data_IF_822751409635
#
_entry.id   IF_822751409635
#
_cell.length_a   1.000
_cell.length_b   1.000
_cell.length_c   1.000
_cell.angle_alpha   90.00
_cell.angle_beta   90.00
_cell.angle_gamma   90.00
#
_symmetry.space_group_name_H-M   'P 1'
#
loop_
_entity.id
_entity.type
_entity.pdbx_description
1 polymer ?
#
# COMPACT_ATOMS: atom_id res chain seq x y z
N UNK A 1 -21.43 -0.75 -23.84
CA UNK A 1 -21.19 -2.11 -24.39
C UNK A 1 -21.99 -2.46 -25.34
N UNK A 2 -21.54 -2.39 -26.75
CA UNK A 2 -23.14 -2.91 -27.71
C UNK A 2 -22.89 -4.49 -27.80
N UNK A 3 -24.03 -4.77 -27.38
CA UNK A 3 -24.18 -6.85 -27.08
C UNK A 3 -24.15 -7.25 -26.27
N UNK A 4 -24.53 -6.52 -24.95
CA UNK A 4 -24.73 -7.44 -23.78
C UNK A 4 -25.91 -7.23 -23.40
N UNK A 5 -26.78 -8.22 -23.16
CA UNK A 5 -27.73 -8.02 -22.89
C UNK A 5 -27.79 -7.10 -21.53
N UNK A 6 -29.72 -6.55 -21.44
CA UNK A 6 -30.03 -5.38 -20.55
C UNK A 6 -29.95 -5.46 -19.15
N UNK A 7 -30.03 -7.00 -18.88
CA UNK A 7 -29.78 -7.68 -17.93
C UNK A 7 -28.59 -7.19 -17.34
N UNK A 8 -27.56 -7.43 -17.58
CA UNK A 8 -26.22 -7.31 -16.80
C UNK A 8 -25.73 -5.74 -17.29
N UNK A 9 -26.42 -4.49 -17.31
CA UNK A 9 -26.03 -3.51 -17.04
C UNK A 9 -26.13 -2.87 -16.15
N UNK A 10 -25.22 -1.91 -15.09
CA UNK A 10 -24.94 -2.07 -14.37
C UNK A 10 -25.46 -0.33 -14.42
N UNK A 11 -26.52 0.13 -13.63
CA UNK A 11 -26.90 0.97 -13.05
C UNK A 11 -25.89 2.13 -12.59
N UNK A 12 -25.71 3.26 -12.94
CA UNK A 12 -25.32 4.21 -12.51
C UNK A 12 -25.50 4.17 -10.43
N UNK A 13 -26.31 4.16 -9.60
CA UNK A 13 -26.87 3.72 -8.42
C UNK A 13 -25.67 2.44 -8.11
N UNK A 14 -25.83 1.25 -8.73
CA UNK A 14 -25.10 0.14 -8.34
C UNK A 14 -23.64 0.70 -8.69
N UNK A 15 -23.41 0.67 -9.52
CA UNK A 15 -21.90 1.55 -10.28
C UNK A 15 -21.29 2.13 -8.75
N UNK A 16 -22.13 3.07 -8.52
CA UNK A 16 -21.24 4.30 -7.08
C UNK A 16 -21.21 3.15 -5.91
N UNK A 17 -22.52 2.42 -5.67
CA UNK A 17 -22.55 1.90 -4.34
C UNK A 17 -21.68 0.46 -4.22
N UNK A 18 -21.90 -0.35 -4.98
CA UNK A 18 -21.29 -1.60 -5.35
C UNK A 18 -19.87 -1.89 -5.68
N UNK A 19 -20.22 -1.05 -6.88
CA UNK A 19 -18.73 -2.00 -7.71
C UNK A 19 -17.41 -0.72 -7.93
N UNK A 20 -17.69 0.16 -7.38
CA UNK A 20 -16.62 1.73 -7.46
C UNK A 20 -15.51 0.98 -6.85
N UNK A 21 -14.30 1.61 -7.63
CA UNK A 21 -13.03 1.27 -7.26
C UNK A 21 -12.56 -0.09 -7.14
N UNK A 22 -13.37 -1.10 -7.50
CA UNK A 22 -13.71 -2.76 -7.26
C UNK A 22 -12.48 -2.69 -8.64
N UNK A 23 -11.45 -4.48 -8.36
CA UNK A 23 -10.86 -4.77 -9.70
C UNK A 23 -11.84 -5.57 -10.83
N UNK A 24 -11.63 -4.84 -12.02
CA UNK A 24 -12.36 -5.74 -12.77
C UNK A 24 -12.81 -7.14 -12.55
N UNK A 25 -11.87 -8.20 -12.37
CA UNK A 25 -12.25 -9.14 -12.04
C UNK A 25 -13.54 -9.69 -10.78
N UNK A 26 -13.75 -8.51 -9.67
CA UNK A 26 -14.09 -8.48 -8.91
C UNK A 26 -15.42 -8.25 -9.10
N UNK A 27 -15.54 -7.18 -9.95
CA UNK A 27 -16.91 -6.88 -11.12
C UNK A 27 -17.50 -7.82 -11.52
N UNK A 28 -16.87 -8.19 -12.04
CA UNK A 28 -17.43 -9.43 -12.97
C UNK A 28 -17.92 -10.65 -12.50
N UNK A 29 -17.39 -11.47 -11.45
CA UNK A 29 -17.57 -12.25 -10.01
C UNK A 29 -19.12 -11.21 -9.46
N UNK A 30 -19.16 -10.18 -8.85
CA UNK A 30 -19.94 -9.94 -8.53
C UNK A 30 -21.29 -9.56 -9.40
N UNK A 31 -21.00 -9.72 -11.17
CA UNK A 31 -22.31 -9.76 -11.91
C UNK A 31 -22.74 -11.18 -12.20
N UNK A 32 -21.30 -12.07 -12.49
CA UNK A 32 -21.81 -13.69 -12.01
C UNK A 32 -22.69 -13.84 -10.89
N UNK A 33 -22.49 -13.73 -9.66
CA UNK A 33 -23.29 -13.87 -8.94
C UNK A 33 -24.37 -13.15 -8.69
N UNK A 34 -24.50 -12.16 -8.63
CA UNK A 34 -26.38 -11.24 -9.19
C UNK A 34 -27.10 -11.11 -9.78
N UNK A 35 -26.03 -11.32 -11.30
CA UNK A 35 -26.99 -10.76 -12.42
C UNK A 35 -27.20 -12.62 -13.28
N UNK A 36 -26.06 -13.41 -12.90
CA UNK A 36 -26.11 -14.80 -13.69
C UNK A 36 -25.00 -14.41 -15.09
N UNK A 37 -24.22 -13.57 -15.05
CA UNK A 37 -23.33 -13.76 -16.11
C UNK A 37 -22.12 -14.87 -15.84
N UNK A 38 -21.94 -15.42 -17.43
CA UNK A 38 -21.29 -16.70 -17.27
C UNK A 38 -20.17 -16.48 -17.54
N UNK A 39 -19.04 -17.42 -16.76
CA UNK A 39 -17.91 -16.72 -16.27
C UNK A 39 -16.63 -17.29 -17.39
N UNK A 40 -17.33 -17.94 -18.19
CA UNK A 40 -16.49 -17.75 -19.82
C UNK A 40 -16.49 -16.77 -20.61
N UNK A 41 -17.57 -15.87 -20.52
CA UNK A 41 -17.02 -14.43 -21.03
C UNK A 41 -16.41 -13.48 -20.39
N UNK A 42 -16.31 -13.66 -19.19
CA UNK A 42 -15.27 -12.95 -18.45
C UNK A 42 -14.04 -12.48 -19.18
N UNK A 43 -13.45 -13.07 -19.56
CA UNK A 43 -12.09 -12.74 -20.45
C UNK A 43 -12.42 -11.97 -21.61
N UNK A 44 -13.22 -11.98 -22.57
CA UNK A 44 -13.73 -11.13 -23.41
C UNK A 44 -14.44 -10.16 -22.79
N UNK A 45 -15.18 -9.70 -22.14
CA UNK A 45 -15.49 -8.78 -21.16
C UNK A 45 -14.30 -8.14 -20.97
N UNK A 46 -13.30 -8.77 -20.27
CA UNK A 46 -11.66 -7.41 -19.49
C UNK A 46 -11.22 -7.42 -20.82
N UNK A 47 -11.00 -8.05 -21.88
CA UNK A 47 -10.20 -7.73 -23.25
C UNK A 47 -10.93 -6.33 -23.61
N UNK A 48 -12.33 -6.44 -23.89
CA UNK A 48 -13.01 -5.18 -24.64
C UNK A 48 -12.82 -4.10 -23.46
N UNK A 49 -13.28 -3.77 -22.76
CA UNK A 49 -12.87 -3.25 -21.24
C UNK A 49 -11.85 -2.77 -20.95
N UNK A 50 -10.16 -3.16 -21.39
CA UNK A 50 -9.24 -3.14 -21.81
C UNK A 50 -9.30 -1.75 -23.19
N UNK A 51 -9.17 -2.45 -23.65
CA UNK A 51 -9.15 -1.69 -25.12
C UNK A 51 -10.34 -0.74 -25.28
N UNK A 52 -11.25 0.00 -24.73
CA UNK A 52 -12.01 0.77 -24.52
C UNK A 52 -11.64 1.59 -23.85
N UNK A 53 -10.83 1.28 -22.54
CA UNK A 53 -10.34 2.33 -21.84
C UNK A 53 -9.17 2.49 -22.05
N UNK A 54 -8.12 2.47 -23.01
CA UNK A 54 -6.95 2.60 -23.90
C UNK A 54 -7.73 3.86 -25.09
N UNK A 55 -8.65 3.33 -25.71
CA UNK A 55 -9.20 4.75 -26.56
C UNK A 55 -9.90 6.01 -25.34
N UNK A 56 -10.43 5.73 -24.67
CA UNK A 56 -11.20 6.77 -23.71
C UNK A 56 -9.58 7.40 -23.65
N UNK A 57 -8.79 6.94 -23.01
CA UNK A 57 -8.01 7.56 -22.48
C UNK A 57 -6.66 8.43 -23.80
N UNK A 58 -6.71 7.99 -24.61
CA UNK A 58 -5.87 8.37 -25.40
C UNK A 58 -6.65 9.64 -26.26
N UNK A 59 -7.59 10.17 -25.99
CA UNK A 59 -7.72 11.39 -26.09
C UNK A 59 -8.02 12.69 -24.82
N UNK A 60 -7.63 11.84 -24.03
CA UNK A 60 -7.55 12.50 -22.73
C UNK A 60 -6.02 14.19 -23.02
N UNK A 61 -6.64 15.02 -23.06
CA UNK A 61 -5.50 16.65 -22.81
C UNK A 61 -4.58 16.69 -21.42
N UNK A 62 -3.77 17.12 -21.57
CA UNK A 62 -2.37 17.42 -20.81
C UNK A 62 -3.51 18.14 -19.65
N UNK A 63 -2.70 18.07 -18.21
CA UNK A 63 -3.56 18.70 -17.15
C UNK A 63 -2.87 19.11 -16.44
N UNK A 64 -2.46 20.47 -16.85
CA UNK A 64 -1.45 21.40 -16.52
C UNK A 64 -1.41 21.76 -15.23
N UNK A 65 -2.66 22.20 -14.93
CA UNK A 65 -2.72 22.83 -12.90
C UNK A 65 -2.26 20.90 -12.70
N UNK A 66 -2.36 19.95 -12.98
CA UNK A 66 -2.18 19.02 -12.17
C UNK A 66 -0.34 18.37 -12.44
N UNK A 67 -0.06 19.64 -13.54
CA UNK A 67 1.39 19.15 -13.88
C UNK A 67 2.15 20.52 -12.89
N UNK A 68 1.68 21.52 -12.41
CA UNK A 68 1.83 22.69 -11.70
C UNK A 68 2.01 22.03 -9.96
N UNK A 69 0.67 20.85 -9.70
CA UNK A 69 0.80 20.43 -8.65
C UNK A 69 1.91 19.35 -8.58
N UNK A 70 2.06 18.65 -9.11
CA UNK A 70 3.79 17.61 -9.32
C UNK A 70 4.80 18.74 -9.22
N UNK A 71 5.03 19.52 -10.15
CA UNK A 71 6.30 20.86 -9.83
C UNK A 71 6.19 21.21 -8.17
N UNK A 72 5.06 21.79 -7.62
CA UNK A 72 5.58 22.09 -6.17
C UNK A 72 5.91 20.76 -5.31
N UNK A 73 5.14 19.81 -5.43
CA UNK A 73 5.63 18.66 -5.01
C UNK A 73 7.11 18.39 -4.80
N UNK A 74 7.60 18.36 -6.18
CA UNK A 74 8.61 17.87 -6.70
C UNK A 74 10.01 19.16 -5.80
N UNK A 75 9.50 19.93 -6.02
CA UNK A 75 10.40 21.29 -5.61
C UNK A 75 10.75 21.11 -4.00
N UNK A 76 10.19 20.35 -3.24
CA UNK A 76 9.67 20.32 -2.49
C UNK A 76 10.73 19.26 -1.69
N UNK A 77 11.27 18.12 -2.25
CA UNK A 77 11.56 17.01 -2.60
C UNK A 77 10.99 15.89 -2.09
N UNK A 78 9.86 15.99 -2.10
CA UNK A 78 8.64 14.97 -1.65
C UNK A 78 8.42 14.10 -3.51
N UNK A 79 8.68 12.80 -2.65
CA UNK A 79 8.30 11.69 -3.39
C UNK A 79 7.31 11.57 -3.72
N UNK A 80 6.68 10.68 -5.04
CA UNK A 80 5.56 10.67 -5.37
C UNK A 80 5.13 9.18 -6.06
N UNK A 81 4.10 8.36 -5.79
CA UNK A 81 3.73 7.32 -5.72
C UNK A 81 2.27 7.13 -6.20
N UNK A 82 2.10 6.42 -7.58
CA UNK A 82 0.76 5.59 -7.94
C UNK A 82 0.43 4.67 -7.73
N UNK A 83 -0.67 4.64 -6.83
CA UNK A 83 -1.45 3.12 -6.47
C UNK A 83 -2.70 2.92 -6.69
N UNK A 84 -2.82 1.98 -7.24
CA UNK A 84 -4.09 1.79 -8.34
C UNK A 84 -4.48 0.29 -8.20
N UNK A 85 -5.89 0.01 -8.55
CA UNK A 85 -6.79 -1.52 -8.73
C UNK A 85 -6.66 -1.21 -10.19
N UNK A 86 -6.11 -0.64 -10.93
CA UNK A 86 -5.87 -0.96 -12.91
C UNK A 86 -5.05 -1.47 -12.74
N UNK A 87 -4.62 -1.45 -14.07
CA UNK A 87 -3.38 -2.58 -14.66
C UNK A 87 -2.68 -1.55 -15.27
N UNK A 88 -1.14 -2.02 -14.96
CA UNK A 88 0.06 -1.21 -15.03
C UNK A 88 -0.01 -0.51 -16.54
N UNK A 89 -0.23 -1.24 -17.39
CA UNK A 89 -0.50 -0.53 -18.65
C UNK A 89 -1.45 0.82 -18.69
N UNK A 90 -2.71 0.65 -17.96
CA UNK A 90 -3.26 1.70 -17.99
C UNK A 90 -3.34 2.70 -17.43
N UNK A 91 -2.34 2.46 -15.40
CA UNK A 91 -2.19 3.93 -15.27
C UNK A 91 -1.12 4.27 -16.29
N UNK A 92 -0.02 3.65 -16.80
CA UNK A 92 1.12 4.71 -17.68
C UNK A 92 0.66 5.29 -18.51
N UNK A 93 -0.62 4.30 -19.80
CA UNK A 93 -1.04 5.29 -20.20
C UNK A 93 -1.56 6.81 -19.90
N UNK A 94 -2.42 6.93 -18.68
CA UNK A 94 -3.26 7.67 -18.11
C UNK A 94 -1.94 8.86 -17.52
N UNK A 95 -0.70 8.52 -16.63
CA UNK A 95 0.20 9.22 -16.57
C UNK A 95 0.56 10.08 -17.62
N UNK A 96 1.26 9.37 -18.59
CA UNK A 96 1.47 9.77 -19.91
C UNK A 96 0.25 11.00 -20.56
N UNK A 97 -0.81 10.64 -20.69
CA UNK A 97 -1.92 11.37 -21.34
C UNK A 97 -1.84 12.84 -20.38
N UNK A 98 -1.93 12.63 -19.39
CA UNK A 98 -2.14 13.47 -18.46
C UNK A 98 -0.97 14.29 -18.42
N UNK A 99 0.54 14.61 -18.77
CA UNK A 99 1.89 14.70 -18.92
C UNK A 99 2.38 14.90 -17.51
N UNK A 100 2.09 13.45 -16.57
CA UNK A 100 2.99 13.56 -15.50
C UNK A 100 3.59 12.13 -15.17
N UNK A 101 3.76 11.47 -15.73
CA UNK A 101 4.43 10.42 -15.76
C UNK A 101 5.84 10.39 -15.00
N UNK A 102 6.03 11.56 -15.68
CA UNK A 102 7.86 11.95 -15.19
C UNK A 102 7.73 12.71 -13.68
N UNK A 103 6.82 12.93 -13.34
CA UNK A 103 6.97 12.96 -11.46
C UNK A 103 6.70 11.96 -11.07
N UNK A 104 6.36 10.78 -11.36
CA UNK A 104 5.78 9.80 -10.72
C UNK A 104 7.25 8.71 -10.54
N UNK A 105 7.70 8.40 -9.59
CA UNK A 105 9.05 7.27 -9.05
C UNK A 105 8.32 5.93 -9.06
N UNK A 106 7.31 5.61 -8.19
CA UNK A 106 7.00 4.58 -8.45
C UNK A 106 5.46 4.52 -8.65
N UNK A 107 5.03 3.07 -9.05
CA UNK A 107 3.77 2.64 -9.50
C UNK A 107 3.40 1.05 -8.94
N UNK A 108 1.84 1.62 -8.40
CA UNK A 108 2.02 0.09 -7.95
C UNK A 108 0.35 -0.78 -8.11
N UNK A 109 0.28 -1.08 -9.07
CA UNK A 109 -0.94 -1.40 -9.60
C UNK A 109 -1.55 -2.84 -9.14
N UNK A 110 -2.76 -3.31 -9.64
CA UNK A 110 -3.39 -4.48 -8.85
C UNK A 110 -2.83 -5.87 -9.62
N UNK A 111 -1.47 -5.90 -10.32
CA UNK A 111 -0.71 -6.53 -11.02
C UNK A 111 0.20 -6.92 -9.88
N UNK A 112 1.08 -5.65 -8.87
CA UNK A 112 1.96 -6.20 -8.08
C UNK A 112 1.52 -6.34 -5.98
N UNK A 113 0.13 -6.79 -6.17
CA UNK A 113 -0.31 -7.11 -4.83
C UNK A 113 -0.96 -8.11 -5.14
N UNK A 114 -0.87 -9.09 -3.81
CA UNK A 114 -1.96 -10.12 -3.45
C UNK A 114 -3.17 -9.55 -3.31
N UNK A 115 -3.33 -8.83 -2.66
CA UNK A 115 -4.53 -8.11 -1.98
C UNK A 115 -4.88 -6.82 -2.21
N UNK A 116 -5.30 -6.88 -3.09
CA UNK A 116 -5.91 -5.17 -3.51
C UNK A 116 -6.59 -4.27 -2.76
N UNK A 117 -6.67 -2.77 -3.08
CA UNK A 117 -7.84 -1.93 -2.09
C UNK A 117 -9.36 -2.79 -2.17
N UNK A 118 -10.17 -3.04 -0.85
CA UNK A 118 -9.82 -2.24 0.52
C UNK A 118 -8.23 -2.68 1.14
N UNK A 119 -7.74 -3.72 0.71
CA UNK A 119 -6.71 -3.96 1.60
C UNK A 119 -5.00 -2.95 1.41
N UNK A 120 -4.49 -2.39 2.48
CA UNK A 120 -3.79 -1.58 2.12
C UNK A 120 -2.23 -1.99 1.50
N UNK A 121 -2.16 -3.10 1.15
CA UNK A 121 -0.90 -3.72 0.57
C UNK A 121 -0.34 -2.63 -0.52
N UNK A 122 -1.16 -1.82 -1.62
CA UNK A 122 -0.38 -1.44 -2.25
C UNK A 122 0.17 -0.06 -1.79
N UNK A 123 -0.54 0.79 -0.62
CA UNK A 123 0.42 1.54 0.04
C UNK A 123 1.48 1.11 0.68
N UNK A 124 1.38 0.14 1.63
CA UNK A 124 2.97 -0.14 2.36
C UNK A 124 3.79 -0.76 1.51
N UNK A 125 3.42 -0.98 0.12
CA UNK A 125 4.61 -1.31 -0.80
C UNK A 125 4.94 -0.01 -1.58
N UNK A 126 4.52 0.84 -1.19
CA UNK A 126 4.83 2.22 -2.01
C UNK A 126 5.66 2.66 -0.95
N UNK A 127 5.18 2.80 0.14
CA UNK A 127 5.86 3.56 1.19
C UNK A 127 6.95 2.41 1.53
N UNK A 128 7.14 1.48 1.60
CA UNK A 128 8.25 0.13 1.44
C UNK A 128 9.73 0.78 0.55
N UNK A 129 8.59 0.94 -0.85
CA UNK A 129 9.87 1.45 -2.02
C UNK A 129 10.77 2.51 -1.72
N UNK A 130 10.41 3.40 -0.74
CA UNK A 130 10.44 4.60 -0.59
C UNK A 130 11.43 4.33 0.57
N UNK A 131 11.23 3.90 1.86
CA UNK A 131 11.58 3.52 3.08
C UNK A 131 11.22 4.13 3.84
N UNK A 132 9.64 4.62 3.48
CA UNK A 132 8.85 6.00 4.39
C UNK A 132 7.91 5.15 5.28
N UNK A 133 7.80 5.65 6.51
CA UNK A 133 6.97 5.20 7.43
C UNK A 133 5.25 5.95 7.01
N UNK A 134 4.17 5.88 8.11
CA UNK A 134 2.75 6.00 7.58
C UNK A 134 2.86 7.23 7.65
N UNK A 135 3.74 8.03 9.10
CA UNK A 135 3.34 9.53 9.47
C UNK A 135 4.35 10.22 8.17
N UNK A 136 5.20 9.75 7.30
CA UNK A 136 5.86 11.01 6.24
C UNK A 136 4.65 10.28 5.11
N UNK A 137 3.88 10.02 5.34
CA UNK A 137 2.99 9.75 3.67
C UNK A 137 1.73 10.46 3.99
N UNK A 138 1.52 11.01 2.94
CA UNK A 138 0.11 11.20 2.38
C UNK A 138 -0.49 10.37 1.44
N UNK A 139 -1.90 10.08 1.28
CA UNK A 139 -2.70 9.50 0.79
C UNK A 139 -3.83 10.54 0.22
N UNK A 140 -3.84 10.74 -1.16
CA UNK A 140 -5.07 11.44 -2.09
C UNK A 140 -6.04 10.25 -2.29
N UNK A 141 -6.94 10.18 -1.85
CA UNK A 141 -8.23 9.08 -2.27
C UNK A 141 -9.67 9.43 -2.55
N UNK A 142 -10.24 9.53 -3.82
CA UNK A 142 -11.23 9.25 -4.37
C UNK A 142 -12.69 8.27 -4.15
N UNK A 143 -12.02 7.22 -3.95
CA UNK A 143 -12.57 5.41 -3.97
C UNK A 143 -13.03 5.33 -2.60
N UNK A 144 -14.34 5.02 -2.09
CA UNK A 144 -14.48 4.60 -1.10
C UNK A 144 -13.67 2.84 -0.41
N UNK A 145 -13.28 2.28 -1.69
CA UNK A 145 -12.46 1.21 -1.27
C UNK A 145 -10.99 1.48 -0.83
N UNK A 146 -10.48 2.60 -1.47
CA UNK A 146 -9.23 3.17 -1.44
C UNK A 146 -9.06 3.87 -0.12
N UNK A 147 -10.27 4.99 0.08
CA UNK A 147 -10.28 5.76 1.49
C UNK A 147 -9.97 4.30 2.54
N UNK A 148 -10.81 3.39 2.54
CA UNK A 148 -10.45 2.28 3.67
C UNK A 148 -9.04 1.19 3.92
N UNK A 149 -8.78 1.41 2.56
CA UNK A 149 -7.22 0.92 2.49
C UNK A 149 -6.16 2.10 3.12
N UNK A 150 -6.26 3.34 2.45
CA UNK A 150 -5.84 4.55 3.01
C UNK A 150 -5.81 4.10 4.56
N UNK A 151 -6.90 4.09 5.56
CA UNK A 151 -7.37 4.45 6.74
C UNK A 151 -6.35 3.25 7.30
N UNK A 152 -6.61 2.24 6.76
CA UNK A 152 -5.95 0.72 7.03
C UNK A 152 -4.80 0.88 7.30
N UNK A 153 -3.68 1.55 6.06
CA UNK A 153 -2.35 1.36 6.27
C UNK A 153 -1.84 2.25 7.14
N UNK A 154 -2.34 3.03 7.83
CA UNK A 154 -2.25 4.28 9.19
C UNK A 154 -1.47 5.69 8.40
N UNK A 155 -1.35 5.86 7.44
CA UNK A 155 -0.89 7.26 6.73
C UNK A 155 -1.78 8.06 6.60
N UNK A 156 -1.66 9.23 6.91
CA UNK A 156 -2.25 10.76 6.44
C UNK A 156 -3.40 10.45 5.49
N UNK A 157 -4.46 10.48 5.42
CA UNK A 157 -5.51 10.35 4.46
C UNK A 157 -6.09 11.41 3.83
N UNK A 158 -6.20 12.38 2.77
CA UNK A 158 -6.33 13.51 2.28
C UNK A 158 -7.80 12.98 1.16
N UNK A 159 -9.43 13.04 1.38
CA UNK A 159 -10.29 13.05 1.12
C UNK A 159 -10.25 13.64 -0.27
N UNK A 160 -10.39 13.44 -1.42
CA UNK A 160 -10.84 13.69 -2.75
C UNK A 160 -12.33 13.50 -3.58
N UNK A 161 -12.81 13.98 -3.93
CA UNK A 161 -13.88 13.51 -4.61
C UNK A 161 -13.99 12.93 -5.94
N UNK A 162 -12.80 13.70 -6.52
CA UNK A 162 -12.86 13.34 -8.07
C UNK A 162 -11.36 14.49 -8.03
N UNK A 163 -10.75 14.50 -9.44
CA UNK A 163 -9.57 15.53 -9.78
C UNK A 163 -9.65 17.09 -10.02
N UNK A 164 -10.71 17.49 -10.03
CA UNK A 164 -11.13 18.77 -9.78
C UNK A 164 -11.34 19.15 -8.37
N UNK A 165 -11.90 18.29 -7.62
CA UNK A 165 -11.65 18.61 -5.99
C UNK A 165 -10.45 18.80 -5.40
N UNK A 166 -9.21 17.80 -6.08
CA UNK A 166 -8.02 18.36 -5.98
C UNK A 166 -7.20 19.94 -6.41
N UNK A 167 -7.25 20.77 -5.23
CA UNK A 167 -6.68 22.03 -5.29
C UNK A 167 -5.49 22.24 -4.92
N UNK A 168 -4.98 23.51 -5.38
CA UNK A 168 -3.34 23.84 -4.54
C UNK A 168 -3.72 24.15 -3.12
N UNK A 169 -4.70 24.45 -2.38
CA UNK A 169 -4.87 24.54 -1.18
C UNK A 169 -4.54 23.08 -0.05
N UNK A 170 -4.87 22.17 -0.97
CA UNK A 170 -5.00 20.30 -0.47
C UNK A 170 -3.50 20.19 -0.77
N UNK A 171 -2.76 20.42 -1.80
CA UNK A 171 -1.19 20.11 -2.19
C UNK A 171 -0.75 21.01 -1.52
N UNK A 172 -0.77 21.95 -0.99
CA UNK A 172 -0.15 22.87 0.02
C UNK A 172 0.32 22.70 1.42
N UNK A 173 -1.29 22.55 2.02
CA UNK A 173 -1.54 21.25 3.26
C UNK A 173 -0.44 19.94 3.58
N UNK A 174 -0.57 19.38 2.25
CA UNK A 174 0.26 18.31 2.42
C UNK A 174 1.29 18.59 2.25
N UNK A 175 1.94 19.40 1.49
CA UNK A 175 3.41 19.47 1.68
C UNK A 175 3.77 20.24 3.11
N UNK A 176 3.21 20.76 3.69
CA UNK A 176 3.52 21.51 5.06
C UNK A 176 3.59 20.26 5.71
N UNK A 177 2.44 19.23 6.14
CA UNK A 177 2.17 18.59 6.84
C UNK A 177 3.56 17.51 6.86
N UNK A 178 3.86 17.49 5.52
CA UNK A 178 5.59 16.31 5.03
C UNK A 178 6.57 16.85 5.95
N UNK A 179 6.02 18.53 5.75
CA UNK A 179 8.00 18.90 5.58
C UNK A 179 7.61 19.06 7.02
N UNK A 180 6.89 19.62 8.21
CA UNK A 180 6.26 19.30 9.29
C UNK A 180 7.16 18.45 10.41
N UNK A 181 6.98 17.25 9.62
CA UNK A 181 7.10 15.81 10.11
C UNK A 181 8.93 15.46 9.34
N UNK A 182 9.30 16.11 8.45
CA UNK A 182 10.40 16.09 8.24
C UNK A 182 11.41 16.14 9.67
N UNK A 183 12.31 15.68 10.12
CA UNK A 183 12.93 15.92 11.44
C UNK A 183 12.36 15.66 12.71
N UNK A 184 11.54 15.40 12.84
CA UNK A 184 10.40 14.23 14.12
C UNK A 184 10.74 13.52 14.14
N UNK A 185 11.97 12.93 13.74
CA UNK A 185 12.41 11.79 14.41
C UNK A 185 12.62 11.44 15.91
N UNK A 186 11.36 11.88 16.76
CA UNK A 186 11.24 11.45 18.69
C UNK A 186 11.78 10.08 18.51
N UNK A 187 13.18 9.95 18.86
CA UNK A 187 13.67 8.81 19.13
C UNK A 187 12.62 8.08 20.43
N UNK A 188 11.61 8.57 21.04
CA UNK A 188 10.44 7.89 21.96
C UNK A 188 9.50 7.68 21.24
N UNK A 189 9.56 7.34 20.26
CA UNK A 189 8.57 6.42 19.14
C UNK A 189 8.90 5.59 18.61
N UNK A 190 10.47 5.20 18.17
CA UNK A 190 11.15 4.10 18.16
C UNK A 190 11.07 2.98 18.31
N UNK A 191 10.23 1.86 17.22
CA UNK A 191 9.99 0.25 17.65
C UNK A 191 10.56 -0.43 16.77
N UNK A 192 11.55 -1.12 17.41
CA UNK A 192 12.62 -2.43 16.92
C UNK A 192 11.65 -3.53 17.42
N UNK A 193 11.51 -3.73 15.58
CA UNK A 193 11.42 -5.12 15.79
C UNK A 193 12.34 -6.32 15.44
N UNK A 194 12.23 -6.85 16.70
CA UNK A 194 13.42 -8.26 16.69
C UNK A 194 12.58 -10.08 16.13
N UNK A 195 13.24 -10.57 15.31
CA UNK A 195 12.64 -11.78 14.79
C UNK A 195 13.27 -12.72 15.30
N UNK A 196 13.03 -13.44 16.52
CA UNK A 196 13.67 -14.75 16.78
C UNK A 196 12.81 -15.88 16.51
N UNK A 197 11.90 -16.58 16.25
CA UNK A 197 10.71 -16.84 15.73
C UNK A 197 11.85 -17.99 15.03
N UNK A 198 13.04 -18.04 14.54
CA UNK A 198 13.72 -19.15 13.76
C UNK A 198 14.07 -20.32 14.73
N UNK A 199 13.54 -21.44 13.91
CA UNK A 199 13.41 -22.95 14.67
C UNK A 199 15.25 -23.06 15.19
N UNK A 200 16.25 -22.29 15.05
CA UNK A 200 17.73 -22.39 15.29
C UNK A 200 18.17 -23.94 15.15
N UNK A 201 18.14 -24.75 14.23
CA UNK A 201 17.91 -25.91 13.67
C UNK A 201 20.05 -26.17 13.85
N UNK A 202 20.48 -25.31 12.86
CA UNK A 202 22.12 -25.44 13.46
C UNK A 202 22.35 -25.25 14.64
N UNK A 203 21.95 -24.33 15.55
CA UNK A 203 22.52 -24.91 17.04
C UNK A 203 22.42 -25.56 18.08
N UNK A 204 21.05 -26.43 17.52
CA UNK A 204 20.57 -28.00 18.06
C UNK A 204 21.55 -28.57 17.48
N UNK A 205 21.50 -29.20 16.41
CA UNK A 205 23.10 -29.99 16.04
C UNK A 205 24.12 -29.60 16.09
N UNK A 206 24.63 -28.65 16.65
CA UNK A 206 25.70 -28.02 17.27
C UNK A 206 25.92 -28.30 18.63
N UNK A 207 24.77 -28.82 19.42
CA UNK A 207 24.31 -29.45 20.80
C UNK A 207 24.39 -27.93 21.75
N UNK A 208 24.04 -26.62 21.23
CA UNK A 208 23.00 -26.04 22.04
C UNK A 208 21.88 -26.64 22.61
N UNK A 209 22.28 -26.31 24.01
CA UNK A 209 20.78 -26.84 24.83
C UNK A 209 19.56 -25.88 24.48
N UNK A 210 19.67 -24.52 24.30
CA UNK A 210 19.04 -23.37 24.38
C UNK A 210 18.54 -22.69 22.92
N UNK A 211 17.22 -22.14 22.57
CA UNK A 211 17.12 -21.78 21.29
C UNK A 211 18.49 -20.49 21.17
N UNK A 212 18.74 -20.20 19.99
CA UNK A 212 19.98 -19.05 19.51
C UNK A 212 19.65 -18.01 19.95
N UNK A 213 18.64 -16.88 20.43
CA UNK A 213 18.25 -16.04 21.05
C UNK A 213 18.86 -16.45 22.34
N UNK A 214 18.72 -17.43 23.27
CA UNK A 214 18.96 -17.52 24.49
C UNK A 214 20.24 -18.52 25.18
N UNK A 215 21.07 -18.61 23.59
CA UNK A 215 22.32 -18.85 23.81
C UNK A 215 23.83 -17.77 24.72
N UNK A 216 24.68 -18.42 25.81
CA UNK A 216 25.03 -17.46 26.13
C UNK A 216 26.06 -16.86 25.73
N UNK A 217 26.27 -15.69 25.06
CA UNK A 217 27.44 -14.80 24.56
C UNK A 217 27.89 -13.76 25.64
N UNK A 218 29.17 -13.87 26.21
CA UNK A 218 30.09 -13.21 27.42
C UNK A 218 29.06 -12.79 28.43
N UNK A 219 28.55 -13.93 29.12
CA UNK A 219 27.75 -13.78 30.25
C UNK A 219 26.35 -13.03 30.25
N UNK A 220 25.65 -13.31 29.06
CA UNK A 220 24.75 -12.41 28.55
C UNK A 220 23.71 -13.49 27.38
N UNK A 221 22.28 -13.50 27.43
CA UNK A 221 21.74 -14.68 26.33
C UNK A 221 22.08 -13.35 25.13
N UNK A 222 22.35 -13.92 23.62
CA UNK A 222 22.58 -13.21 22.40
C UNK A 222 21.46 -12.36 22.49
N UNK A 223 20.06 -12.01 22.40
CA UNK A 223 19.34 -11.21 22.73
C UNK A 223 19.49 -9.90 23.16
N UNK A 224 19.67 -10.33 24.73
CA UNK A 224 20.52 -8.96 25.31
C UNK A 224 21.59 -8.07 25.06
N UNK A 225 22.93 -9.39 24.18
CA UNK A 225 23.65 -8.53 23.86
C UNK A 225 23.44 -7.66 22.63
N UNK A 226 22.51 -8.66 21.53
CA UNK A 226 22.11 -7.98 20.49
C UNK A 226 21.11 -6.21 20.61
N UNK A 227 20.49 -6.28 22.09
CA UNK A 227 19.46 -5.20 22.09
C UNK A 227 21.15 -4.02 22.94
N UNK A 228 21.49 -4.73 23.45
CA UNK A 228 22.44 -3.83 24.29
C UNK A 228 23.60 -3.20 22.83
N UNK A 229 23.51 -3.70 22.08
CA UNK A 229 25.03 -3.46 21.17
C UNK A 229 24.40 -1.96 20.03
N UNK A 230 22.83 -2.21 20.10
CA UNK A 230 21.75 -1.06 18.94
C UNK A 230 21.85 -0.11 20.14
N UNK A 231 22.08 0.25 21.12
CA UNK A 231 22.00 1.23 21.84
C UNK A 231 20.81 2.73 21.63
N UNK A 232 20.05 2.32 20.81
CA UNK A 232 18.80 2.94 20.85
C UNK A 232 17.67 3.12 21.95
N UNK A 233 17.15 4.15 22.58
CA UNK A 233 15.92 4.18 23.20
C UNK A 233 15.24 4.27 21.84
N UNK A 234 14.40 3.21 22.61
CA UNK A 234 12.93 2.01 21.77
C UNK A 234 12.17 1.83 22.26
N UNK A 235 11.23 1.39 22.10
CA UNK A 235 10.23 -0.25 22.16
C UNK A 235 10.50 -1.39 21.04
N UNK A 236 10.92 -2.03 21.72
CA UNK A 236 11.46 -3.57 21.64
C UNK A 236 10.48 -4.59 21.22
N UNK A 237 10.13 -4.73 20.07
CA UNK A 237 9.14 -5.73 19.99
C UNK A 237 9.94 -7.30 19.64
N UNK A 238 9.44 -8.11 20.24
CA UNK A 238 10.03 -10.02 19.92
C UNK A 238 9.19 -10.68 19.11
N UNK A 239 9.29 -11.11 17.73
CA UNK A 239 8.97 -12.26 17.26
C UNK A 239 8.97 -13.43 17.58
N UNK A 240 8.47 -14.37 18.84
CA UNK A 240 9.26 -15.28 19.52
C UNK A 240 8.03 -16.72 18.92
N UNK A 241 8.61 -17.61 19.17
CA UNK A 241 8.07 -19.13 18.93
C UNK A 241 6.75 -19.12 20.51
N UNK A 242 5.84 -19.52 20.21
CA UNK A 242 4.91 -19.91 21.56
C UNK A 242 5.69 -21.05 22.26
N UNK A 243 5.87 -22.16 21.77
CA UNK A 243 6.80 -23.03 22.69
C UNK A 243 8.12 -22.52 23.12
N UNK A 244 8.98 -21.78 22.82
CA UNK A 244 9.73 -20.89 23.89
C UNK A 244 9.67 -19.89 24.34
N UNK A 245 8.60 -19.15 24.09
CA UNK A 245 7.57 -18.48 24.88
C UNK A 245 7.43 -19.20 26.55
N UNK A 246 6.55 -19.83 26.30
CA UNK A 246 6.15 -20.58 27.64
C UNK A 246 7.24 -22.01 28.44
N UNK A 247 8.32 -22.67 27.50
CA UNK A 247 9.26 -23.28 27.83
C UNK A 247 10.92 -22.24 28.38
N UNK A 248 10.59 -20.94 28.14
CA UNK A 248 11.71 -20.57 28.51
C UNK A 248 11.53 -19.04 30.00
N UNK A 249 10.07 -19.03 29.53
CA UNK A 249 9.78 -17.90 30.55
C UNK A 249 10.39 -16.36 30.12
N UNK A 250 9.90 -16.25 28.59
CA UNK A 250 10.56 -15.02 27.65
C UNK A 250 10.31 -14.55 28.46
N UNK A 251 8.66 -13.91 28.88
CA UNK A 251 8.60 -12.14 29.42
C UNK A 251 9.48 -12.46 30.40
N UNK A 252 9.93 -12.68 31.33
CA UNK A 252 10.80 -12.58 32.14
C UNK A 252 12.51 -11.96 31.81
N UNK A 253 12.33 -11.85 30.81
CA UNK A 253 13.91 -11.85 30.00
C UNK A 253 13.54 -10.65 29.16
N UNK A 254 12.49 -10.24 28.94
CA UNK A 254 12.36 -9.37 27.66
C UNK A 254 10.81 -8.50 28.22
#
# INVERSE_FOLDING_TARGET
>A
LAGVDEKYVISKEEQATIYEGLPTHSKLNLLSDRKGLSKESHRDIWMDKQRITVDMFSNIPEDTELISFMELIKKNNINIAVASNSILETIEICLTRLGIKDFVEHIVSNEDVKHPKPHPEMYWKAMSYFGCITDDTIIFEDSIVGRIAAIDSKATLIKVKNRRDLDLDKIEKAVTILLSNKGSWKESNLNVLIPMAGAGSRFAEAGYAFPKPLIDVHDKPMIQAVVDNLAIEATYTYIVQKSHFEKYNLSYLL
#
